data_IF_809226027240
#
_entry.id   IF_809226027240
#
_cell.length_a   1.000
_cell.length_b   1.000
_cell.length_c   1.000
_cell.angle_alpha   90.00
_cell.angle_beta   90.00
_cell.angle_gamma   90.00
#
_symmetry.space_group_name_H-M   'P 1'
#
loop_
_entity.id
_entity.type
_entity.pdbx_description
1 polymer ?
#
# COMPACT_ATOMS: atom_id res chain seq x y z
N UNK A 1 -79.08 -0.24 -7.18
CA UNK A 1 -77.64 -0.27 -7.06
C UNK A 1 -77.02 -0.57 -8.23
N UNK A 2 -76.27 0.17 -9.27
CA UNK A 2 -75.63 -0.55 -10.57
C UNK A 2 -73.92 -0.94 -9.84
N UNK A 3 -74.33 -2.19 -10.46
CA UNK A 3 -72.66 -2.86 -10.17
C UNK A 3 -71.72 -2.72 -11.20
N UNK A 4 -70.88 -1.55 -11.49
CA UNK A 4 -70.21 -0.97 -12.35
C UNK A 4 -68.73 -2.24 -12.14
N UNK A 5 -68.44 -2.97 -12.64
CA UNK A 5 -67.62 -3.65 -12.75
C UNK A 5 -67.78 -4.77 -13.58
N UNK A 6 -66.72 -5.07 -14.86
CA UNK A 6 -65.36 -5.52 -14.63
C UNK A 6 -64.54 -4.80 -15.74
N UNK A 7 -65.26 -3.48 -16.68
CA UNK A 7 -64.28 -2.56 -17.15
C UNK A 7 -63.21 -2.33 -17.18
N UNK A 8 -63.62 -1.95 -15.16
CA UNK A 8 -62.02 -0.71 -15.29
C UNK A 8 -60.97 -1.71 -14.92
N UNK A 9 -61.30 -2.69 -14.48
CA UNK A 9 -59.81 -3.85 -14.43
C UNK A 9 -59.14 -3.86 -14.61
N UNK A 10 -59.56 -4.02 -15.80
CA UNK A 10 -59.05 -4.72 -17.24
C UNK A 10 -58.20 -3.71 -17.94
N UNK A 11 -58.57 -2.40 -17.88
CA UNK A 11 -58.13 -1.07 -18.72
C UNK A 11 -56.67 -0.79 -17.61
N UNK A 12 -56.81 -1.37 -16.42
CA UNK A 12 -56.10 -0.70 -15.41
C UNK A 12 -55.12 -1.47 -15.28
N UNK A 13 -55.33 -2.96 -15.54
CA UNK A 13 -54.13 -4.07 -16.00
C UNK A 13 -53.66 -4.06 -17.50
N UNK A 14 -54.09 -3.37 -18.58
CA UNK A 14 -53.24 -2.97 -19.58
C UNK A 14 -52.50 -2.01 -18.89
N UNK A 15 -52.88 -0.84 -18.56
CA UNK A 15 -52.02 0.08 -18.06
C UNK A 15 -50.58 -0.04 -17.80
N UNK A 16 -50.58 -1.56 -16.31
CA UNK A 16 -49.54 -2.04 -15.78
C UNK A 16 -48.94 -2.50 -16.69
N UNK A 17 -49.35 -3.45 -17.76
CA UNK A 17 -48.71 -4.10 -18.42
C UNK A 17 -47.97 -3.33 -19.53
N UNK A 18 -48.60 -1.72 -19.95
CA UNK A 18 -47.88 -1.47 -21.09
C UNK A 18 -46.75 -0.43 -19.71
N UNK A 19 -47.04 -0.15 -18.28
CA UNK A 19 -45.23 0.33 -17.77
C UNK A 19 -44.90 -0.23 -17.77
N UNK A 20 -44.73 -1.60 -16.77
CA UNK A 20 -43.72 -2.41 -16.98
C UNK A 20 -42.87 -3.08 -18.26
N UNK A 21 -43.74 -3.27 -19.57
CA UNK A 21 -43.27 -3.01 -20.85
C UNK A 21 -42.32 -1.94 -21.26
N UNK A 22 -42.30 -0.86 -20.59
CA UNK A 22 -41.52 0.13 -21.12
C UNK A 22 -40.62 0.73 -20.11
N UNK A 23 -40.82 0.24 -18.34
CA UNK A 23 -39.54 -0.34 -17.72
C UNK A 23 -38.54 -1.30 -18.29
N UNK A 24 -39.41 -2.58 -18.75
CA UNK A 24 -38.61 -3.56 -18.50
C UNK A 24 -37.94 -2.84 -20.14
N UNK A 25 -38.09 -2.60 -21.04
CA UNK A 25 -37.36 -2.05 -22.47
C UNK A 25 -36.30 -1.13 -21.67
N UNK A 26 -36.38 -0.14 -21.02
CA UNK A 26 -35.19 1.01 -20.36
C UNK A 26 -34.41 0.30 -19.69
N UNK A 27 -34.62 -0.91 -18.79
CA UNK A 27 -33.79 -1.66 -18.43
C UNK A 27 -32.79 -2.60 -19.25
N UNK A 28 -33.78 -2.58 -20.70
CA UNK A 28 -32.90 -3.95 -21.30
C UNK A 28 -31.63 -2.76 -22.37
N UNK A 29 -31.86 -1.93 -22.39
CA UNK A 29 -31.21 -0.88 -23.49
C UNK A 29 -30.71 0.18 -22.26
N UNK A 30 -29.30 -0.72 -22.05
CA UNK A 30 -28.68 0.17 -21.35
C UNK A 30 -28.36 1.12 -22.20
N UNK A 31 -28.22 2.45 -21.61
CA UNK A 31 -27.62 3.64 -22.45
C UNK A 31 -26.61 3.36 -23.23
N UNK A 32 -26.45 3.06 -24.56
CA UNK A 32 -25.24 3.70 -25.15
C UNK A 32 -24.73 4.40 -24.67
N UNK A 33 -23.72 4.29 -23.87
CA UNK A 33 -22.23 5.04 -23.57
C UNK A 33 -21.84 5.46 -24.79
N UNK A 34 -22.41 6.55 -25.42
CA UNK A 34 -21.69 7.25 -26.76
C UNK A 34 -20.59 8.04 -26.73
N UNK A 35 -19.24 6.98 -26.60
CA UNK A 35 -17.82 6.95 -27.05
C UNK A 35 -17.83 8.27 -27.45
N UNK A 36 -18.04 9.02 -26.89
CA UNK A 36 -17.99 10.86 -27.73
C UNK A 36 -16.68 10.42 -28.70
N UNK A 37 -16.68 10.58 -30.33
CA UNK A 37 -15.71 10.75 -30.87
C UNK A 37 -14.46 11.80 -30.90
N UNK A 38 -13.18 11.04 -30.56
CA UNK A 38 -12.21 11.75 -30.22
C UNK A 38 -11.72 12.20 -31.14
N UNK A 39 -12.09 12.22 -32.90
CA UNK A 39 -11.58 12.46 -33.74
C UNK A 39 -10.72 13.44 -34.02
N UNK A 40 -10.89 14.54 -33.44
CA UNK A 40 -9.90 16.12 -33.44
C UNK A 40 -9.12 16.23 -32.54
N UNK A 41 -9.04 15.06 -31.41
CA UNK A 41 -7.92 15.21 -30.54
C UNK A 41 -6.63 14.21 -31.43
N UNK A 42 -6.90 12.96 -31.94
CA UNK A 42 -5.81 12.74 -32.90
C UNK A 42 -5.31 13.52 -33.81
N UNK A 43 -6.43 14.01 -34.81
CA UNK A 43 -5.71 14.96 -35.51
C UNK A 43 -4.84 16.59 -34.96
N UNK A 44 -4.89 16.87 -34.06
CA UNK A 44 -4.26 17.72 -33.03
C UNK A 44 -2.78 17.13 -32.94
N UNK A 45 -2.69 15.94 -32.42
CA UNK A 45 -1.39 15.31 -31.97
C UNK A 45 -0.51 14.70 -33.14
N UNK A 46 -1.20 14.41 -34.43
CA UNK A 46 -0.24 14.20 -35.43
C UNK A 46 -0.16 15.56 -35.96
N UNK A 47 -1.03 16.87 -35.92
CA UNK A 47 -0.42 18.06 -36.41
C UNK A 47 0.92 18.34 -35.52
N UNK A 48 0.57 19.13 -34.23
CA UNK A 48 1.82 18.85 -33.30
C UNK A 48 2.98 18.06 -33.31
N UNK A 49 2.72 16.59 -33.66
CA UNK A 49 3.87 15.94 -34.07
C UNK A 49 4.85 16.50 -35.78
N UNK A 50 4.35 16.75 -36.26
CA UNK A 50 4.43 17.16 -37.39
C UNK A 50 5.03 18.46 -38.05
N UNK A 51 4.56 19.72 -37.03
CA UNK A 51 4.95 20.84 -37.46
C UNK A 51 6.22 21.38 -36.83
N UNK A 52 7.37 22.00 -37.91
CA UNK A 52 8.69 22.38 -38.15
C UNK A 52 8.94 22.97 -36.68
N UNK A 53 9.74 22.52 -35.96
CA UNK A 53 10.23 23.60 -34.75
C UNK A 53 11.80 24.85 -35.24
N UNK A 54 11.09 25.83 -35.25
CA UNK A 54 12.22 26.87 -35.98
C UNK A 54 13.51 26.86 -35.53
N UNK A 55 14.52 26.91 -36.92
CA UNK A 55 15.60 26.48 -36.40
C UNK A 55 16.43 24.94 -36.86
N UNK A 56 16.71 24.96 -37.83
CA UNK A 56 18.29 24.30 -39.10
C UNK A 56 18.47 22.75 -37.88
N UNK A 57 18.09 21.70 -38.55
CA UNK A 57 18.76 20.50 -39.14
C UNK A 57 18.33 19.33 -39.58
N UNK A 58 18.29 18.96 -40.53
CA UNK A 58 18.96 17.10 -41.20
C UNK A 58 17.06 16.67 -41.53
N UNK A 59 17.40 16.60 -42.80
CA UNK A 59 15.79 16.51 -43.71
C UNK A 59 15.78 15.03 -43.47
N UNK A 60 16.60 13.90 -43.22
CA UNK A 60 16.74 12.64 -43.35
C UNK A 60 16.03 11.96 -41.82
N UNK A 61 16.20 12.99 -40.79
CA UNK A 61 15.94 12.78 -39.39
C UNK A 61 14.52 12.61 -39.20
N UNK A 62 14.04 14.08 -40.34
CA UNK A 62 12.50 14.51 -40.42
C UNK A 62 11.58 13.62 -40.98
N UNK A 63 11.95 13.06 -41.71
CA UNK A 63 11.52 11.75 -42.71
C UNK A 63 11.27 10.38 -41.95
N UNK A 64 11.98 10.27 -41.14
CA UNK A 64 11.45 9.43 -40.03
C UNK A 64 11.01 9.80 -38.78
N UNK A 65 11.15 10.69 -38.24
CA UNK A 65 9.95 11.86 -37.09
C UNK A 65 8.44 11.51 -37.81
N UNK A 66 8.32 12.08 -38.84
CA UNK A 66 6.99 12.17 -40.06
C UNK A 66 6.59 10.80 -39.83
N UNK A 67 7.48 9.66 -40.50
CA UNK A 67 6.66 8.11 -40.42
C UNK A 67 6.04 7.48 -39.28
N UNK A 68 6.76 8.30 -38.10
CA UNK A 68 6.38 7.46 -36.62
C UNK A 68 5.15 8.30 -36.04
N UNK A 69 4.83 9.56 -36.32
CA UNK A 69 3.66 10.18 -36.69
C UNK A 69 2.22 9.80 -37.06
N UNK A 70 2.69 9.72 -38.32
CA UNK A 70 1.76 8.84 -39.00
C UNK A 70 0.99 7.42 -38.96
N UNK A 71 2.41 6.77 -38.18
CA UNK A 71 2.20 5.46 -37.75
C UNK A 71 1.49 5.57 -36.15
N UNK A 72 1.29 6.75 -35.53
CA UNK A 72 0.61 7.06 -34.59
C UNK A 72 -0.58 7.69 -34.97
N UNK A 73 -1.09 8.36 -35.59
CA UNK A 73 -2.33 8.77 -35.86
C UNK A 73 -3.02 7.66 -36.35
N UNK A 74 -2.53 7.18 -37.01
CA UNK A 74 -3.44 5.81 -37.90
C UNK A 74 -3.33 4.77 -36.67
N UNK A 75 -2.83 4.73 -35.42
CA UNK A 75 -3.29 3.78 -34.56
C UNK A 75 -4.37 4.75 -33.28
N UNK A 76 -4.05 5.96 -33.41
CA UNK A 76 -5.42 6.66 -32.84
C UNK A 76 -6.60 6.55 -33.42
N UNK A 77 -6.68 6.91 -34.68
CA UNK A 77 -7.68 7.22 -35.89
C UNK A 77 -8.27 5.35 -35.54
N UNK A 78 -7.37 4.08 -35.83
CA UNK A 78 -7.80 3.03 -35.47
C UNK A 78 -8.92 2.66 -34.22
N UNK A 79 -8.05 2.96 -33.25
CA UNK A 79 -9.20 3.08 -31.83
C UNK A 79 -9.99 3.78 -31.50
N UNK A 80 -10.39 4.64 -32.27
CA UNK A 80 -11.95 5.49 -32.49
C UNK A 80 -13.01 5.18 -33.35
N UNK A 81 -12.55 3.38 -34.02
CA UNK A 81 -13.29 3.59 -35.28
C UNK A 81 -14.62 2.93 -34.67
N UNK A 82 -15.29 2.69 -33.66
CA UNK A 82 -16.12 2.40 -32.98
C UNK A 82 -16.94 3.63 -32.51
N UNK A 83 -16.42 3.96 -31.93
CA UNK A 83 -16.99 5.68 -31.32
C UNK A 83 -17.21 7.16 -32.56
N UNK A 84 -16.52 6.70 -33.58
CA UNK A 84 -16.52 7.22 -34.62
C UNK A 84 -17.14 6.97 -35.84
N UNK A 85 -18.82 5.85 -36.50
CA UNK A 85 -18.57 5.38 -37.66
C UNK A 85 -19.81 6.23 -38.24
N UNK A 86 -20.12 7.25 -37.48
CA UNK A 86 -21.04 8.90 -38.28
C UNK A 86 -20.31 9.54 -38.18
N UNK A 87 -18.80 10.05 -38.52
CA UNK A 87 -18.21 10.91 -38.07
C UNK A 87 -17.44 11.19 -39.55
N UNK A 88 -17.85 12.15 -40.21
CA UNK A 88 -17.27 12.57 -41.43
C UNK A 88 -15.94 12.67 -41.47
N UNK A 89 -15.30 13.48 -40.12
CA UNK A 89 -13.96 14.14 -40.34
C UNK A 89 -12.92 12.63 -40.01
N UNK A 90 -13.80 11.75 -39.24
CA UNK A 90 -13.20 10.57 -39.25
C UNK A 90 -12.71 9.55 -40.35
N UNK A 91 -13.72 9.95 -41.29
CA UNK A 91 -13.96 9.08 -42.25
C UNK A 91 -12.67 9.66 -43.67
N UNK A 92 -12.94 11.11 -43.19
CA UNK A 92 -11.73 12.05 -44.25
C UNK A 92 -10.08 11.72 -43.21
N UNK A 93 -9.81 11.48 -42.41
CA UNK A 93 -8.85 11.09 -41.57
C UNK A 93 -8.27 10.17 -42.38
N UNK A 94 -8.81 8.68 -42.08
CA UNK A 94 -8.60 7.53 -42.61
C UNK A 94 -8.40 7.61 -43.91
N UNK A 95 -8.83 7.88 -45.01
CA UNK A 95 -8.66 7.88 -46.24
C UNK A 95 -7.46 9.22 -45.87
N UNK A 96 -7.25 10.02 -46.04
CA UNK A 96 -5.52 10.69 -45.94
C UNK A 96 -4.77 10.45 -45.16
N UNK A 97 -5.06 9.49 -43.91
CA UNK A 97 -3.86 8.75 -43.35
C UNK A 97 -3.23 7.83 -44.82
N UNK A 98 -4.22 7.06 -45.46
CA UNK A 98 -3.26 6.14 -46.45
C UNK A 98 -2.67 6.52 -47.30
N UNK A 99 -3.36 7.72 -47.80
CA UNK A 99 -2.71 9.06 -48.73
C UNK A 99 -1.63 9.28 -48.22
N UNK A 100 -1.39 9.69 -47.26
CA UNK A 100 -0.04 10.06 -46.24
C UNK A 100 1.46 9.34 -46.61
N UNK A 101 0.88 7.57 -46.38
CA UNK A 101 1.48 6.74 -46.24
C UNK A 101 2.35 6.53 -47.84
N UNK A 102 1.58 6.67 -48.29
CA UNK A 102 2.22 6.63 -50.53
C UNK A 102 2.71 7.72 -50.45
N UNK A 103 2.55 9.00 -50.05
CA UNK A 103 2.75 10.14 -50.35
C UNK A 103 4.75 10.26 -49.56
N UNK A 104 4.50 9.61 -48.63
CA UNK A 104 6.19 9.64 -47.74
C UNK A 104 6.57 8.20 -47.50
N UNK A 105 6.37 7.36 -48.68
CA UNK A 105 6.98 5.99 -48.38
C UNK A 105 6.77 5.70 -46.91
N UNK A 106 6.17 5.44 -46.40
CA UNK A 106 6.32 5.27 -44.85
C UNK A 106 5.84 3.55 -45.03
N UNK A 107 6.35 2.93 -44.72
CA UNK A 107 5.67 1.70 -43.77
C UNK A 107 4.52 1.75 -43.10
N UNK A 108 3.71 0.85 -43.17
CA UNK A 108 2.29 0.67 -42.29
C UNK A 108 2.96 -0.22 -40.92
N UNK A 109 4.00 -0.37 -40.61
CA UNK A 109 4.84 -1.20 -39.80
C UNK A 109 5.47 -0.27 -39.21
N UNK A 110 6.10 -0.64 -37.53
CA UNK A 110 7.35 0.32 -36.97
C UNK A 110 6.84 0.83 -35.73
N UNK A 111 7.88 0.97 -34.88
CA UNK A 111 7.33 2.21 -33.99
C UNK A 111 6.33 3.24 -34.08
N UNK A 112 5.58 3.27 -33.23
CA UNK A 112 4.90 4.62 -33.13
C UNK A 112 5.10 5.73 -32.25
N UNK A 113 6.06 5.82 -31.79
CA UNK A 113 7.06 6.54 -30.70
C UNK A 113 8.38 6.41 -30.74
N UNK A 114 8.95 7.83 -31.48
CA UNK A 114 10.43 8.03 -31.66
C UNK A 114 10.91 7.36 -30.54
N UNK A 115 11.79 6.51 -30.67
CA UNK A 115 12.33 5.96 -29.41
C UNK A 115 13.36 7.01 -29.81
N UNK A 116 13.62 8.11 -28.34
CA UNK A 116 14.57 8.84 -28.43
C UNK A 116 15.73 8.21 -28.72
N UNK A 117 16.79 8.14 -29.59
CA UNK A 117 17.90 8.79 -29.51
C UNK A 117 18.36 9.52 -28.79
N UNK A 118 19.51 8.72 -27.58
CA UNK A 118 20.08 9.64 -26.74
C UNK A 118 20.50 10.88 -26.70
N UNK A 119 19.92 11.82 -27.49
CA UNK A 119 20.39 13.52 -27.80
C UNK A 119 21.28 13.31 -26.72
N UNK A 120 22.21 13.81 -26.91
CA UNK A 120 23.73 14.53 -25.69
C UNK A 120 23.20 14.99 -24.26
N UNK A 121 23.15 14.17 -23.37
CA UNK A 121 22.51 14.51 -22.41
C UNK A 121 22.17 15.59 -21.86
N UNK A 122 20.95 16.53 -21.65
CA UNK A 122 20.42 17.20 -20.84
C UNK A 122 20.67 16.44 -19.47
N UNK A 123 21.99 17.10 -18.68
CA UNK A 123 22.25 17.02 -17.43
C UNK A 123 20.69 17.64 -16.63
N UNK A 124 19.29 16.44 -16.35
CA UNK A 124 18.06 17.27 -15.68
C UNK A 124 16.74 16.51 -15.20
N UNK A 125 16.81 15.70 -16.57
CA UNK A 125 15.76 14.87 -16.01
C UNK A 125 16.13 13.47 -15.65
N UNK A 126 16.90 12.77 -16.00
CA UNK A 126 17.27 11.43 -14.83
C UNK A 126 17.76 12.16 -13.33
N UNK A 127 18.20 13.29 -12.92
CA UNK A 127 18.57 13.67 -11.59
C UNK A 127 17.35 14.42 -11.01
N UNK A 128 16.32 14.64 -11.85
CA UNK A 128 15.00 15.20 -10.93
C UNK A 128 13.90 13.55 -10.40
N UNK A 129 14.59 12.58 -10.95
CA UNK A 129 13.89 11.16 -10.81
C UNK A 129 14.40 10.26 -9.35
N UNK A 130 15.42 11.18 -8.70
CA UNK A 130 16.00 10.54 -7.56
C UNK A 130 16.40 11.71 -6.81
N UNK A 131 15.64 11.12 -5.52
CA UNK A 131 14.81 11.79 -4.55
C UNK A 131 16.02 12.11 -3.57
N UNK A 132 17.51 11.24 -3.52
CA UNK A 132 18.66 11.47 -2.79
C UNK A 132 19.28 12.67 -3.35
N UNK A 133 19.33 12.56 -4.59
CA UNK A 133 20.26 13.48 -5.82
C UNK A 133 19.37 14.49 -5.33
N UNK A 134 17.91 14.76 -5.56
CA UNK A 134 17.57 16.68 -5.33
C UNK A 134 17.89 16.58 -3.71
N UNK A 135 17.61 16.12 -3.01
CA UNK A 135 18.12 16.75 -1.70
C UNK A 135 19.90 17.02 -1.29
N UNK A 136 20.48 15.88 -2.23
CA UNK A 136 21.91 16.62 -2.00
C UNK A 136 22.43 17.85 -3.12
N UNK A 137 21.54 18.47 -3.69
CA UNK A 137 21.23 19.27 -4.44
C UNK A 137 20.76 20.42 -3.72
N UNK A 138 20.15 20.54 -2.90
CA UNK A 138 19.11 21.48 -2.21
C UNK A 138 20.66 22.24 -0.87
N UNK A 139 21.05 21.29 -0.71
CA UNK A 139 22.61 22.36 0.05
C UNK A 139 22.41 21.77 1.62
N UNK A 140 23.11 22.23 2.55
CA UNK A 140 23.73 21.45 3.82
C UNK A 140 22.16 21.75 4.94
N UNK A 141 21.15 22.21 4.63
CA UNK A 141 19.54 22.30 5.06
C UNK A 141 19.13 21.43 4.83
N UNK A 142 19.17 20.26 4.06
CA UNK A 142 18.82 18.91 3.97
C UNK A 142 20.12 17.58 4.67
N UNK A 143 20.56 18.10 5.70
CA UNK A 143 21.42 16.92 6.47
C UNK A 143 21.13 16.40 7.58
N UNK A 144 20.16 16.48 7.47
CA UNK A 144 18.61 15.33 8.57
C UNK A 144 18.18 14.59 7.15
N UNK A 145 18.38 13.62 6.56
CA UNK A 145 17.37 12.59 6.18
C UNK A 145 16.65 11.91 6.95
N UNK A 146 15.70 12.22 7.50
CA UNK A 146 14.96 11.60 8.28
C UNK A 146 14.33 10.81 7.64
N UNK A 147 13.88 8.99 8.05
CA UNK A 147 13.64 8.20 7.19
C UNK A 147 12.24 7.70 8.08
N UNK A 148 10.98 7.19 7.74
CA UNK A 148 10.31 6.77 8.84
C UNK A 148 10.12 5.55 8.30
N UNK A 149 9.58 4.20 9.51
CA UNK A 149 9.54 3.27 8.62
C UNK A 149 8.19 2.51 9.37
N UNK A 150 7.30 1.81 8.33
CA UNK A 150 6.54 1.68 8.95
C UNK A 150 6.24 0.06 8.08
N UNK A 151 5.93 -1.11 9.32
CA UNK A 151 5.36 -2.34 8.69
C UNK A 151 4.01 -3.12 9.84
N UNK A 152 3.65 -4.23 8.79
CA UNK A 152 2.47 -5.05 9.56
C UNK A 152 3.19 -5.95 8.90
N UNK A 153 2.84 -7.11 10.25
CA UNK A 153 3.55 -8.74 10.01
C UNK A 153 2.80 -9.41 11.33
N UNK A 154 2.53 -10.67 11.16
CA UNK A 154 2.42 -11.68 12.45
C UNK A 154 0.20 -11.11 12.15
N UNK A 155 -0.24 -10.77 13.79
CA UNK A 155 -1.58 -11.17 13.66
C UNK A 155 -2.28 -9.50 13.95
N UNK A 156 -2.14 -8.61 12.81
CA UNK A 156 -1.11 -8.13 12.34
C UNK A 156 -1.09 -6.89 13.56
N UNK A 157 0.77 -7.38 13.83
CA UNK A 157 1.45 -5.88 14.18
C UNK A 157 1.65 -4.92 13.20
N UNK A 158 1.08 -4.39 13.82
CA UNK A 158 1.55 -2.77 13.01
C UNK A 158 2.86 -1.99 13.71
N UNK A 159 3.23 -1.94 13.48
CA UNK A 159 4.37 -0.22 13.44
C UNK A 159 4.13 0.42 12.39
N UNK A 160 4.04 1.88 13.56
CA UNK A 160 3.98 3.01 12.46
C UNK A 160 4.90 4.15 12.29
N UNK A 161 4.84 5.08 11.09
CA UNK A 161 5.98 5.62 11.36
C UNK A 161 6.50 6.36 12.15
N UNK A 162 5.60 6.51 13.16
CA UNK A 162 5.75 7.15 14.84
C UNK A 162 6.33 6.00 15.49
N UNK A 163 6.89 5.63 15.18
CA UNK A 163 7.33 4.16 15.74
C UNK A 163 6.46 3.43 16.77
N UNK A 164 5.57 3.90 17.00
CA UNK A 164 4.00 2.61 17.73
C UNK A 164 4.11 1.70 17.14
N UNK A 165 4.01 0.76 17.96
CA UNK A 165 3.29 -0.71 17.97
C UNK A 165 2.38 -0.46 18.55
N UNK A 166 1.58 -1.56 17.61
CA UNK A 166 -0.50 -1.93 17.94
C UNK A 166 -0.26 -3.27 17.32
N UNK A 167 -1.81 -3.59 18.29
CA UNK A 167 -2.18 -5.25 17.68
C UNK A 167 -3.22 -5.17 16.77
N UNK A 168 -4.09 -5.32 15.83
CA UNK A 168 -4.69 -5.07 15.41
C UNK A 168 -5.84 -5.96 14.71
N UNK A 169 -7.02 -6.03 15.07
CA UNK A 169 -7.72 -6.92 14.38
C UNK A 169 -7.92 -6.79 12.66
N UNK A 170 -8.67 -5.45 12.35
CA UNK A 170 -8.71 -4.86 11.04
C UNK A 170 -8.69 -6.17 10.10
N UNK A 171 -9.82 -6.69 10.22
CA UNK A 171 -10.27 -7.51 9.19
C UNK A 171 -11.17 -6.80 7.82
N UNK A 172 -10.82 -7.29 6.46
CA UNK A 172 -10.88 -6.94 5.35
C UNK A 172 -9.49 -6.22 4.90
N UNK A 173 -10.35 -4.95 3.94
CA UNK A 173 -9.62 -4.22 3.54
C UNK A 173 -9.23 -3.07 4.22
N UNK A 174 -7.73 -2.57 4.36
CA UNK A 174 -7.50 -1.38 5.31
C UNK A 174 -6.44 -0.64 4.17
N UNK A 175 -6.57 0.69 4.34
CA UNK A 175 -5.32 1.70 4.09
C UNK A 175 -4.15 1.80 4.70
N UNK A 176 -3.06 1.23 4.89
CA UNK A 176 -1.75 1.12 5.60
C UNK A 176 -1.42 2.50 4.65
N UNK A 177 -1.40 3.09 3.53
CA UNK A 177 -1.00 4.67 3.57
C UNK A 177 -2.24 5.00 2.22
N UNK A 178 -2.22 6.27 2.66
CA UNK A 178 -3.11 7.06 1.41
C UNK A 178 -2.59 8.42 1.15
N UNK A 179 -1.44 8.97 0.37
CA UNK A 179 -1.05 10.04 0.15
C UNK A 179 -0.51 10.39 -1.40
N UNK A 180 -0.16 11.47 -1.12
CA UNK A 180 -0.61 11.84 -3.03
C UNK A 180 0.97 11.30 -3.38
N UNK A 181 1.25 10.37 -3.15
CA UNK A 181 2.52 10.04 -4.30
C UNK A 181 2.21 8.72 -3.98
N UNK A 182 1.42 7.80 -2.63
CA UNK A 182 1.63 6.22 -2.72
C UNK A 182 0.12 5.74 -1.97
N UNK A 183 -0.52 4.89 -2.60
CA UNK A 183 -1.63 4.14 -1.75
C UNK A 183 -1.26 2.71 -1.89
N UNK A 184 -1.23 2.70 -0.14
CA UNK A 184 -1.03 0.92 0.15
C UNK A 184 -2.39 0.35 0.61
N UNK A 185 -2.84 -0.45 0.28
CA UNK A 185 -4.54 -1.07 0.54
C UNK A 185 -3.99 -2.90 0.83
N UNK A 186 -4.02 -3.42 2.10
CA UNK A 186 -4.39 -4.64 2.66
C UNK A 186 -5.00 -4.92 2.54
N UNK A 187 -5.59 -6.95 2.90
CA UNK A 187 -6.70 -7.48 2.75
C UNK A 187 -6.37 -8.57 3.75
N UNK A 188 -6.84 -7.90 5.21
CA UNK A 188 -6.61 -9.19 6.18
C UNK A 188 -7.45 -10.24 6.46
N UNK A 189 -7.45 -11.66 6.82
CA UNK A 189 -8.51 -12.48 6.73
C UNK A 189 -8.38 -13.21 8.34
N UNK A 190 -9.56 -13.75 8.86
CA UNK A 190 -9.38 -14.29 10.14
C UNK A 190 -8.21 -15.81 9.69
N UNK A 191 -7.66 -15.97 10.98
CA UNK A 191 -6.97 -17.40 11.21
C UNK A 191 -8.01 -18.15 11.37
N UNK A 192 -8.58 -18.13 12.69
CA UNK A 192 -9.28 -19.06 12.98
C UNK A 192 -10.62 -18.97 13.15
N UNK A 193 -11.28 -19.57 13.10
CA UNK A 193 -13.09 -19.22 12.67
C UNK A 193 -13.09 -18.38 14.60
N UNK A 194 -13.92 -17.56 14.37
CA UNK A 194 -14.65 -17.25 15.74
C UNK A 194 -13.53 -16.64 16.85
N UNK A 195 -12.15 -16.25 16.26
CA UNK A 195 -10.50 -15.43 16.81
C UNK A 195 -11.11 -14.25 16.16
N UNK A 196 -9.84 -13.03 17.24
CA UNK A 196 -9.56 -11.95 16.53
C UNK A 196 -8.52 -11.84 16.04
N UNK A 197 -7.45 -13.22 15.93
CA UNK A 197 -6.34 -12.71 15.27
C UNK A 197 -6.50 -13.22 14.01
N UNK A 198 -5.86 -11.99 12.64
CA UNK A 198 -6.15 -12.39 11.29
C UNK A 198 -4.70 -11.78 10.71
N UNK A 199 -4.91 -12.53 9.54
CA UNK A 199 -2.97 -12.00 8.75
C UNK A 199 -3.60 -11.39 7.57
N UNK A 200 -2.62 -11.02 6.60
CA UNK A 200 -2.17 -9.98 5.57
C UNK A 200 -2.48 -11.34 4.77
N UNK A 201 -3.40 -11.36 3.63
CA UNK A 201 -3.60 -12.47 2.51
C UNK A 201 -3.39 -11.44 1.62
N UNK A 202 -3.47 -10.08 1.39
CA UNK A 202 -3.37 -9.49 0.28
C UNK A 202 -2.62 -8.58 0.43
N UNK A 203 -1.75 -7.60 -0.47
CA UNK A 203 -1.43 -6.33 -0.45
C UNK A 203 -1.52 -6.06 -1.67
N UNK A 204 -2.00 -4.54 -2.07
CA UNK A 204 -2.04 -3.76 -3.66
C UNK A 204 -0.95 -2.61 -3.02
N UNK A 205 -0.21 -2.38 -3.79
CA UNK A 205 0.65 -1.21 -3.80
C UNK A 205 0.30 -0.24 -5.20
N UNK A 206 0.01 0.87 -5.23
CA UNK A 206 -0.44 2.04 -6.24
C UNK A 206 0.72 3.30 -6.08
N UNK A 207 1.46 2.64 -7.02
CA UNK A 207 2.69 4.09 -7.56
C UNK A 207 1.67 5.49 -8.16
N UNK A 208 1.75 6.60 -7.63
CA UNK A 208 0.28 7.62 -8.28
C UNK A 208 0.97 8.17 -9.55
N UNK A 209 0.83 8.61 -10.56
CA UNK A 209 1.67 8.79 -11.14
C UNK A 209 2.42 10.22 -10.68
N UNK A 210 3.61 10.52 -11.05
CA UNK A 210 4.69 11.53 -11.25
C UNK A 210 5.38 12.10 -12.18
N UNK A 211 4.95 13.24 -12.98
CA UNK A 211 5.33 13.82 -14.07
C UNK A 211 6.60 13.48 -14.08
N UNK A 212 7.37 13.42 -15.53
CA UNK A 212 8.56 13.04 -16.23
C UNK A 212 9.11 12.06 -15.39
N UNK A 213 8.80 11.25 -14.16
CA UNK A 213 8.98 10.21 -13.36
C UNK A 213 9.09 9.13 -14.25
N UNK A 214 7.11 8.77 -13.54
CA UNK A 214 6.63 7.65 -13.58
C UNK A 214 5.27 7.57 -14.20
N UNK A 215 4.50 7.00 -15.00
CA UNK A 215 3.52 7.00 -15.12
C UNK A 215 3.04 6.12 -13.67
N UNK A 216 1.49 5.73 -13.52
CA UNK A 216 0.61 5.20 -12.34
C UNK A 216 1.12 3.80 -12.43
N UNK A 217 1.47 3.14 -11.54
CA UNK A 217 2.21 1.80 -11.40
C UNK A 217 1.12 1.00 -10.45
N UNK A 218 0.63 -0.20 -10.66
CA UNK A 218 0.31 -1.10 -9.44
C UNK A 218 0.59 -2.58 -9.18
N UNK A 219 1.04 -2.56 -8.23
CA UNK A 219 1.48 -3.67 -7.57
C UNK A 219 0.62 -4.47 -6.99
N UNK A 220 0.30 -5.70 -7.27
CA UNK A 220 -0.27 -6.89 -6.06
C UNK A 220 0.00 -8.36 -6.02
N UNK A 221 0.22 -8.33 -4.46
CA UNK A 221 0.42 -9.28 -3.73
C UNK A 221 -0.34 -10.45 -3.65
N UNK A 222 -0.41 -11.67 -3.23
CA UNK A 222 -1.33 -12.65 -2.36
C UNK A 222 -0.08 -14.15 -1.54
N UNK A 223 -0.66 -14.30 -0.42
CA UNK A 223 -0.50 -15.11 0.01
C UNK A 223 -0.34 -16.53 -1.48
N UNK A 224 -0.61 -17.05 -2.53
CA UNK A 224 -0.08 -17.65 -3.47
C UNK A 224 0.69 -16.74 -4.62
N UNK A 225 0.81 -16.03 -4.86
CA UNK A 225 1.44 -15.29 -5.83
C UNK A 225 2.19 -13.64 -5.28
N UNK A 226 3.29 -14.05 -5.12
CA UNK A 226 4.16 -13.26 -5.35
C UNK A 226 5.34 -12.52 -6.23
N UNK A 227 4.89 -11.89 -7.71
CA UNK A 227 5.08 -11.43 -8.89
C UNK A 227 6.07 -10.61 -8.31
N UNK A 228 7.01 -10.48 -9.44
CA UNK A 228 8.37 -10.06 -9.98
C UNK A 228 8.46 -8.71 -11.12
N UNK A 229 6.85 -8.54 -11.17
CA UNK A 229 6.33 -7.45 -12.03
C UNK A 229 5.05 -6.60 -11.84
N UNK A 230 4.68 -5.27 -12.59
CA UNK A 230 3.83 -4.95 -11.92
C UNK A 230 2.27 -5.35 -12.66
N UNK A 231 1.24 -5.03 -12.34
CA UNK A 231 0.23 -5.76 -13.11
C UNK A 231 0.08 -5.56 -14.58
N UNK A 232 0.59 -4.62 -15.40
CA UNK A 232 0.81 -4.28 -16.44
C UNK A 232 1.88 -5.14 -16.97
N UNK A 233 2.55 -5.93 -16.10
CA UNK A 233 3.71 -7.03 -16.75
C UNK A 233 4.92 -6.36 -16.52
N UNK A 234 5.15 -5.40 -16.38
CA UNK A 234 6.69 -4.37 -16.20
C UNK A 234 7.04 -4.32 -15.14
N UNK A 235 8.51 -4.66 -14.83
CA UNK A 235 9.49 -4.24 -14.17
C UNK A 235 9.75 -3.12 -13.50
N UNK A 236 9.50 -2.16 -14.40
CA UNK A 236 10.24 -0.86 -13.66
C UNK A 236 8.80 0.28 -14.47
N UNK A 237 8.76 1.22 -13.60
CA UNK A 237 8.03 2.55 -14.28
C UNK A 237 8.82 3.64 -14.39
N UNK A 238 9.17 4.55 -15.25
CA UNK A 238 9.78 5.32 -15.99
C UNK A 238 10.76 5.80 -16.51
N UNK A 239 11.36 6.66 -16.93
CA UNK A 239 12.49 6.94 -17.27
C UNK A 239 13.90 6.94 -16.43
N UNK A 240 14.61 6.07 -16.95
CA UNK A 240 15.79 5.88 -16.06
C UNK A 240 15.52 4.86 -15.02
N UNK A 241 14.44 4.10 -15.09
CA UNK A 241 14.66 3.35 -14.19
C UNK A 241 14.03 3.79 -12.68
N UNK A 242 13.43 4.82 -12.64
CA UNK A 242 13.21 5.45 -11.25
C UNK A 242 11.98 4.56 -10.47
N UNK A 243 11.35 3.90 -10.54
CA UNK A 243 10.46 2.73 -9.70
C UNK A 243 11.16 1.19 -10.60
N UNK A 244 11.40 0.39 -9.80
CA UNK A 244 11.58 -0.96 -9.94
C UNK A 244 11.51 -1.91 -8.90
N UNK A 245 11.21 -3.07 -9.32
CA UNK A 245 11.05 -4.64 -8.26
C UNK A 245 12.16 -5.26 -9.11
N UNK A 246 12.57 -5.63 -7.47
CA UNK A 246 13.95 -6.62 -7.50
C UNK A 246 13.29 -7.95 -6.92
N UNK A 247 13.95 -9.07 -7.58
CA UNK A 247 13.83 -10.67 -6.06
C UNK A 247 15.15 -10.03 -5.14
N UNK A 248 15.08 -10.10 -3.91
CA UNK A 248 16.09 -10.58 -3.03
C UNK A 248 15.89 -11.96 -2.76
N UNK A 249 16.84 -12.50 -2.99
CA UNK A 249 16.88 -13.84 -2.74
C UNK A 249 16.94 -14.09 -1.46
N UNK A 250 16.64 -15.80 -0.94
CA UNK A 250 16.14 -15.93 0.55
C UNK A 250 17.49 -16.15 0.70
N UNK A 251 18.62 -15.87 1.29
CA UNK A 251 19.48 -16.20 2.11
C UNK A 251 19.03 -17.33 2.97
N UNK A 252 19.32 -18.18 3.08
CA UNK A 252 19.29 -19.41 3.98
C UNK A 252 17.73 -19.07 5.12
N UNK A 253 16.74 -19.41 4.87
CA UNK A 253 15.76 -20.01 5.92
C UNK A 253 14.66 -18.83 5.91
N UNK A 254 14.93 -17.90 5.46
CA UNK A 254 13.93 -16.53 5.46
C UNK A 254 12.80 -16.27 3.77
N UNK A 255 11.52 -16.79 3.92
CA UNK A 255 10.93 -16.81 2.76
C UNK A 255 11.20 -16.17 1.56
N UNK A 256 10.03 -15.66 0.06
CA UNK A 256 10.69 -15.47 -0.89
C UNK A 256 10.54 -13.85 -0.23
N UNK A 257 10.83 -13.18 -0.98
CA UNK A 257 10.44 -11.61 -0.70
C UNK A 257 11.06 -10.78 -2.56
N UNK A 258 10.08 -9.87 -2.43
CA UNK A 258 9.98 -8.78 -3.33
C UNK A 258 10.83 -6.89 -2.08
N UNK A 259 11.69 -6.80 -3.26
CA UNK A 259 11.81 -5.17 -3.08
C UNK A 259 11.18 -4.84 -4.41
N UNK A 260 10.50 -3.53 -3.69
CA UNK A 260 10.15 -1.62 -4.85
C UNK A 260 10.95 -1.45 -4.44
N UNK A 261 11.58 -0.44 -5.13
CA UNK A 261 12.61 0.60 -5.06
C UNK A 261 12.01 1.84 -5.88
N UNK A 262 10.96 3.12 -4.98
CA UNK A 262 10.60 4.38 -6.06
C UNK A 262 11.73 5.19 -5.72
N UNK A 263 12.87 5.40 -6.67
CA UNK A 263 13.38 6.27 -6.18
C UNK A 263 13.38 7.46 -6.13
N UNK A 264 12.68 8.62 -7.15
CA UNK A 264 11.62 9.70 -7.20
C UNK A 264 11.23 9.81 -5.64
N UNK A 265 10.63 9.05 -4.81
CA UNK A 265 10.05 9.70 -4.07
C UNK A 265 11.22 9.48 -2.74
N UNK A 266 12.40 8.65 -2.90
CA UNK A 266 13.32 7.82 -1.39
C UNK A 266 12.43 6.81 -0.77
N UNK A 267 11.51 6.21 -1.84
CA UNK A 267 10.68 4.92 -0.95
C UNK A 267 11.13 3.73 -1.37
N UNK A 268 10.67 3.02 -0.31
CA UNK A 268 11.40 1.40 -0.73
C UNK A 268 10.45 0.83 0.21
N UNK A 269 9.99 -0.34 -0.40
CA UNK A 269 9.41 -1.28 0.36
C UNK A 269 9.45 -2.70 -0.09
N UNK A 270 9.22 -3.50 0.99
CA UNK A 270 9.32 -5.10 1.33
C UNK A 270 8.42 -5.89 1.22
N UNK A 271 8.02 -6.97 0.49
CA UNK A 271 6.76 -7.75 0.44
C UNK A 271 7.12 -8.86 0.72
N UNK A 272 7.39 -9.66 1.63
CA UNK A 272 7.51 -11.35 1.91
C UNK A 272 6.44 -12.27 2.16
N UNK A 273 7.00 -13.24 1.56
CA UNK A 273 5.65 -14.61 2.16
C UNK A 273 6.31 -15.37 2.92
N UNK A 274 5.88 -15.18 4.17
CA UNK A 274 6.26 -16.17 5.48
C UNK A 274 5.27 -17.02 5.26
N UNK A 275 5.14 -18.11 5.31
CA UNK A 275 4.44 -19.51 5.22
C UNK A 275 3.26 -19.17 4.37
N UNK A 276 2.00 -19.25 5.01
CA UNK A 276 0.73 -18.87 4.47
C UNK A 276 0.01 -17.47 4.21
N UNK A 277 1.22 -16.38 4.65
CA UNK A 277 0.63 -15.11 5.11
C UNK A 277 1.65 -13.55 4.38
N UNK A 278 1.22 -12.94 4.15
CA UNK A 278 2.63 -11.75 4.16
C UNK A 278 2.98 -10.78 5.22
N UNK A 279 3.72 -10.52 5.21
CA UNK A 279 4.50 -9.16 5.44
C UNK A 279 4.91 -8.31 4.92
N UNK A 280 4.81 -6.67 5.54
CA UNK A 280 5.02 -5.46 4.54
C UNK A 280 5.85 -5.04 5.32
N UNK A 281 6.74 -4.14 4.77
CA UNK A 281 7.52 -2.99 5.43
C UNK A 281 7.90 -1.94 4.26
N UNK A 282 7.87 -0.58 5.37
CA UNK A 282 8.64 0.50 4.09
C UNK A 282 9.10 1.53 4.63
N UNK A 283 10.21 2.30 3.67
CA UNK A 283 10.79 3.12 4.29
C UNK A 283 10.32 4.09 3.30
N UNK A 284 10.05 5.27 4.02
CA UNK A 284 9.73 6.81 3.41
C UNK A 284 10.51 7.85 3.89
N UNK A 285 10.68 8.72 3.20
CA UNK A 285 10.75 10.09 4.02
C UNK A 285 9.87 11.21 4.81
N UNK A 286 10.05 11.12 5.68
CA UNK A 286 9.56 12.57 6.53
C UNK A 286 9.00 13.34 6.09
N UNK A 287 9.44 14.34 4.90
CA UNK A 287 9.16 15.62 4.42
C UNK A 287 7.91 14.87 3.25
N UNK A 288 7.52 13.51 2.83
CA UNK A 288 6.91 13.14 2.23
C UNK A 288 5.53 12.60 3.28
N UNK A 289 5.80 12.60 4.34
CA UNK A 289 4.77 11.89 5.14
C UNK A 289 3.90 13.70 5.69
N UNK A 290 2.53 13.78 4.91
CA UNK A 290 1.71 14.69 5.80
C UNK A 290 1.00 14.21 7.28
N UNK A 291 1.77 14.54 8.32
CA UNK A 291 1.13 14.47 9.87
C UNK A 291 0.29 15.52 10.27
N UNK A 292 0.02 16.19 9.50
CA UNK A 292 -1.56 17.13 9.18
C UNK A 292 -2.65 16.60 9.92
N UNK A 293 -3.81 17.10 11.10
CA UNK A 293 -5.01 16.37 11.64
C UNK A 293 -5.72 16.44 10.51
N UNK A 294 -5.69 17.50 9.71
CA UNK A 294 -6.42 17.80 8.66
C UNK A 294 -7.32 16.98 7.64
N UNK A 295 -5.68 16.53 6.91
CA UNK A 295 -6.20 15.23 6.18
C UNK A 295 -6.98 13.97 6.83
N UNK A 296 -8.38 14.11 6.75
CA UNK A 296 -9.19 13.19 7.55
C UNK A 296 -9.37 11.83 6.77
N UNK A 297 -8.45 11.38 6.31
CA UNK A 297 -8.21 10.13 5.58
C UNK A 297 -7.97 8.84 6.32
N UNK A 298 -8.50 7.93 6.58
CA UNK A 298 -7.64 6.79 7.38
C UNK A 298 -6.50 6.66 6.59
N UNK A 299 -5.32 6.43 7.51
CA UNK A 299 -3.87 5.56 7.84
C UNK A 299 -3.28 4.87 8.18
N UNK A 300 -3.23 3.85 8.62
CA UNK A 300 -3.02 2.82 9.78
C UNK A 300 -1.58 3.00 10.05
N UNK A 301 -0.65 3.24 8.43
CA UNK A 301 1.09 3.51 9.33
C UNK A 301 1.01 5.17 9.68
N UNK A 302 0.11 6.04 9.73
CA UNK A 302 0.18 7.09 10.31
C UNK A 302 -0.43 7.69 11.60
N UNK A 303 -1.85 7.15 11.48
CA UNK A 303 -2.45 6.99 12.88
C UNK A 303 -2.60 5.93 14.09
N UNK A 304 -2.02 4.98 13.14
CA UNK A 304 -2.22 3.57 14.01
C UNK A 304 -4.13 2.87 13.38
N UNK A 305 -4.34 1.61 14.52
CA UNK A 305 -5.89 1.56 14.11
C UNK A 305 -6.18 2.01 15.31
N UNK A 306 -8.09 2.20 14.57
CA UNK A 306 -8.87 2.69 15.36
C UNK A 306 -9.23 1.63 16.28
N UNK A 307 -9.51 2.77 17.82
CA UNK A 307 -9.79 2.11 19.04
C UNK A 307 -10.77 1.13 18.72
N UNK A 308 -11.36 0.90 18.12
CA UNK A 308 -12.47 -0.56 17.98
C UNK A 308 -11.54 -1.99 17.70
N UNK A 309 -10.57 -1.32 16.72
CA UNK A 309 -9.79 -2.25 16.44
C UNK A 309 -8.42 -2.48 17.37
N UNK A 310 -8.52 -2.03 17.82
CA UNK A 310 -6.29 -2.55 18.62
C UNK A 310 -7.55 -3.78 19.54
N UNK A 311 -6.23 -4.53 19.47
CA UNK A 311 -6.25 -5.96 20.50
C UNK A 311 -5.62 -5.60 21.77
N UNK A 312 -6.34 -5.47 22.58
CA UNK A 312 -5.94 -4.82 24.15
C UNK A 312 -5.19 -5.62 24.83
N UNK A 313 -5.17 -6.82 24.81
CA UNK A 313 -4.93 -8.22 25.64
C UNK A 313 -3.47 -8.60 25.24
N UNK A 314 -2.76 -7.20 25.06
CA UNK A 314 -0.90 -8.05 25.52
C UNK A 314 -0.52 -7.60 26.62
N UNK A 315 -1.36 -7.78 27.37
CA UNK A 315 -1.41 -8.37 28.82
C UNK A 315 -1.76 -9.82 28.84
N UNK A 316 -0.57 -11.02 28.80
CA UNK A 316 -0.58 -12.16 29.47
C UNK A 316 -0.44 -11.93 30.71
N UNK A 317 -1.43 -11.88 30.81
CA UNK A 317 -2.00 -11.37 32.27
C UNK A 317 -1.32 -12.93 33.07
N UNK A 318 -0.48 -12.18 34.17
CA UNK A 318 0.31 -12.74 35.05
C UNK A 318 -1.24 -13.21 36.51
N UNK A 319 -1.85 -14.12 35.87
CA UNK A 319 -3.17 -14.88 36.90
C UNK A 319 -3.61 -16.17 36.15
N UNK A 320 -2.62 -16.45 35.59
CA UNK A 320 -2.86 -18.05 35.11
C UNK A 320 -1.67 -18.98 35.88
N UNK A 321 -1.55 -18.23 36.96
CA UNK A 321 -0.31 -18.66 38.20
C UNK A 321 -1.51 -18.85 39.55
N UNK A 322 -3.17 -19.32 39.17
CA UNK A 322 -3.60 -19.90 40.23
C UNK A 322 -3.69 -21.42 40.01
N UNK A 323 -3.41 -22.30 41.25
CA UNK A 323 -3.60 -23.36 40.49
C UNK A 323 -5.09 -23.82 41.29
N UNK A 324 -5.94 -23.80 40.48
CA UNK A 324 -7.00 -24.28 40.78
C UNK A 324 -6.82 -26.35 41.36
N UNK A 325 -6.86 -26.13 42.39
CA UNK A 325 -7.64 -27.12 43.47
C UNK A 325 -7.85 -28.13 42.59
N UNK A 326 -7.84 -29.45 42.74
CA UNK A 326 -9.11 -30.45 42.14
C UNK A 326 -10.10 -30.19 42.44
N UNK A 327 -11.29 -30.07 41.14
CA UNK A 327 -12.41 -30.70 41.59
C UNK A 327 -12.78 -31.97 40.85
N UNK A 328 -12.70 -33.04 41.25
CA UNK A 328 -13.11 -34.48 40.71
C UNK A 328 -14.66 -34.36 40.62
N UNK A 329 -15.03 -34.47 38.95
CA UNK A 329 -16.24 -35.00 38.78
C UNK A 329 -16.09 -35.81 37.44
N UNK A 330 -16.70 -37.09 36.94
CA UNK A 330 -17.00 -37.92 36.43
C UNK A 330 -18.33 -36.86 35.27
N UNK A 331 -17.81 -36.83 33.82
CA UNK A 331 -18.75 -36.94 32.94
C UNK A 331 -18.36 -36.51 31.78
N UNK A 332 -18.76 -37.70 30.32
CA UNK A 332 -18.67 -37.77 29.20
C UNK A 332 -19.20 -36.58 28.60
N UNK A 333 -17.88 -35.74 27.59
CA UNK A 333 -18.72 -34.84 26.93
C UNK A 333 -17.40 -34.60 25.73
N UNK A 334 -17.94 -34.64 24.58
CA UNK A 334 -16.86 -35.10 23.53
C UNK A 334 -15.75 -34.12 22.98
N UNK A 335 -14.86 -35.10 22.28
CA UNK A 335 -13.80 -34.50 21.83
C UNK A 335 -13.02 -33.55 21.15
N UNK A 336 -12.20 -32.95 21.98
CA UNK A 336 -11.91 -31.92 21.97
C UNK A 336 -10.41 -32.20 21.02
N UNK A 337 -10.90 -31.85 19.55
CA UNK A 337 -9.93 -31.86 18.46
C UNK A 337 -8.19 -31.55 18.83
N UNK A 338 -6.68 -32.39 19.18
CA UNK A 338 -5.48 -32.02 19.20
C UNK A 338 -5.33 -30.74 19.20
N UNK A 339 -5.72 -29.42 18.90
CA UNK A 339 -4.63 -28.23 18.71
C UNK A 339 -4.15 -27.75 19.66
N UNK A 340 -2.67 -27.75 19.82
CA UNK A 340 -1.78 -27.82 20.82
C UNK A 340 -1.92 -26.17 21.11
N UNK A 341 -2.44 -25.73 22.18
CA UNK A 341 -2.47 -24.25 22.34
C UNK A 341 -1.60 -24.42 23.25
N UNK A 342 -0.24 -23.27 22.52
CA UNK A 342 0.68 -23.14 23.06
C UNK A 342 0.79 -22.66 24.47
N UNK A 343 1.62 -23.14 25.23
CA UNK A 343 1.67 -22.26 26.46
C UNK A 343 2.69 -21.12 26.78
N UNK A 344 2.98 -20.37 27.59
CA UNK A 344 3.57 -19.18 27.66
C UNK A 344 5.18 -19.75 27.37
N UNK A 345 5.48 -20.14 28.32
CA UNK A 345 7.02 -21.27 28.69
C UNK A 345 7.54 -21.77 26.94
N UNK A 346 6.12 -22.52 26.35
CA UNK A 346 6.62 -23.41 25.07
C UNK A 346 6.66 -22.06 23.74
N UNK A 347 6.13 -21.08 23.52
CA UNK A 347 5.79 -19.88 23.22
C UNK A 347 7.35 -19.03 23.27
N UNK A 348 7.46 -18.85 24.46
CA UNK A 348 8.48 -18.47 24.56
C UNK A 348 9.95 -18.42 24.29
N UNK A 349 10.23 -20.28 24.49
CA UNK A 349 11.29 -21.05 24.23
C UNK A 349 11.30 -21.17 22.89
N UNK A 350 9.72 -21.39 22.16
CA UNK A 350 10.34 -21.20 20.37
C UNK A 350 10.60 -19.53 20.07
N UNK A 351 9.95 -18.62 19.83
CA UNK A 351 10.69 -17.17 19.76
C UNK A 351 11.93 -17.29 20.16
N UNK A 352 12.48 -17.49 20.89
CA UNK A 352 13.76 -17.12 21.25
C UNK A 352 14.97 -17.99 20.33
N UNK A 353 14.91 -18.79 20.05
CA UNK A 353 15.19 -19.63 18.75
C UNK A 353 15.80 -18.56 17.30
N UNK A 354 14.56 -17.77 17.15
CA UNK A 354 15.10 -17.07 16.41
C UNK A 354 15.41 -15.70 16.41
N UNK A 355 14.47 -14.84 17.66
CA UNK A 355 15.08 -13.78 17.96
C UNK A 355 15.53 -13.81 19.43
N UNK A 356 16.78 -13.70 19.25
CA UNK A 356 17.46 -13.54 20.74
C UNK A 356 17.65 -12.36 21.03
N UNK A 357 17.00 -11.31 20.93
CA UNK A 357 16.71 -9.98 21.71
C UNK A 357 14.93 -10.10 22.15
N UNK A 358 14.43 -9.65 23.24
CA UNK A 358 13.56 -9.72 24.14
C UNK A 358 12.55 -8.33 23.66
N UNK A 359 12.57 -8.00 22.74
CA UNK A 359 12.13 -6.53 21.98
C UNK A 359 10.36 -6.62 21.33
N UNK A 360 10.41 -5.49 20.91
CA UNK A 360 8.42 -5.90 20.68
C UNK A 360 8.58 -7.02 19.52
N UNK A 361 9.21 -7.04 18.73
CA UNK A 361 9.09 -8.07 17.54
C UNK A 361 8.88 -9.78 18.78
N UNK A 362 9.88 -10.02 19.34
CA UNK A 362 9.77 -11.06 20.33
C UNK A 362 8.31 -11.04 21.31
N UNK A 363 8.00 -10.21 22.08
CA UNK A 363 6.43 -10.13 22.10
C UNK A 363 5.34 -10.12 21.43
N UNK A 364 5.56 -10.11 20.34
CA UNK A 364 4.76 -9.91 18.86
C UNK A 364 4.70 -11.79 18.28
N UNK A 365 5.75 -12.06 18.09
CA UNK A 365 5.89 -13.94 18.25
C UNK A 365 5.55 -14.27 19.38
N UNK A 366 5.50 -13.95 20.58
CA UNK A 366 5.05 -15.04 21.95
C UNK A 366 3.11 -14.81 21.61
N UNK A 367 3.22 -13.60 21.04
CA UNK A 367 1.28 -12.98 21.01
C UNK A 367 1.10 -14.34 20.17
N UNK A 368 1.61 -13.79 19.17
CA UNK A 368 1.11 -14.66 17.90
C UNK A 368 0.58 -15.87 17.90
N UNK A 369 1.80 -17.06 18.93
CA UNK A 369 1.63 -18.05 18.90
C UNK A 369 0.94 -18.73 20.26
N UNK A 370 0.55 -17.60 21.21
CA UNK A 370 -0.65 -17.97 21.94
C UNK A 370 -1.90 -17.90 21.41
N UNK A 371 -2.01 -16.72 20.49
CA UNK A 371 -3.45 -17.00 20.16
C UNK A 371 -3.89 -17.53 18.73
N UNK A 372 -3.08 -17.66 17.38
CA UNK A 372 -3.41 -18.46 16.62
C UNK A 372 -2.87 -20.03 16.72
N UNK A 373 -1.92 -20.14 17.59
CA UNK A 373 -1.39 -21.62 17.79
C UNK A 373 -0.39 -22.16 16.32
N UNK A 374 -0.45 -21.33 15.33
CA UNK A 374 0.58 -21.70 14.28
C UNK A 374 2.20 -21.21 14.42
N UNK A 375 2.75 -22.06 13.85
CA UNK A 375 4.27 -22.07 14.23
C UNK A 375 4.72 -20.49 12.79
N UNK A 376 4.39 -21.14 11.88
CA UNK A 376 4.64 -19.83 10.74
C UNK A 376 4.64 -18.06 11.36
N UNK A 377 3.67 -17.99 12.08
CA UNK A 377 3.92 -16.46 12.86
C UNK A 377 5.20 -16.22 13.45
N UNK A 378 5.65 -17.61 14.17
CA UNK A 378 7.36 -17.12 14.86
C UNK A 378 8.25 -16.35 14.24
N UNK A 379 8.37 -17.12 12.45
CA UNK A 379 8.97 -16.46 11.59
C UNK A 379 8.54 -15.15 10.53
N UNK A 380 7.50 -14.84 10.97
CA UNK A 380 6.80 -13.70 10.29
C UNK A 380 7.44 -12.29 11.37
N UNK A 381 7.58 -12.25 12.45
CA UNK A 381 7.62 -11.60 13.72
C UNK A 381 9.27 -11.22 13.48
N UNK A 382 10.46 -12.23 13.00
CA UNK A 382 11.42 -12.30 13.18
C UNK A 382 11.62 -11.71 11.68
N UNK A 383 11.00 -12.45 10.27
CA UNK A 383 11.05 -11.48 8.92
C UNK A 383 11.05 -10.21 9.31
N UNK A 384 9.91 -9.52 9.74
CA UNK A 384 9.70 -7.98 9.91
C UNK A 384 11.25 -7.45 10.49
N UNK A 385 11.55 -8.12 11.71
CA UNK A 385 12.67 -7.52 11.96
C UNK A 385 13.95 -7.39 10.78
N UNK A 386 13.95 -7.98 10.47
CA UNK A 386 15.24 -8.21 9.01
C UNK A 386 14.51 -7.42 8.09
N UNK A 387 13.24 -7.27 7.59
CA UNK A 387 13.27 -6.46 6.92
C UNK A 387 13.44 -4.88 7.08
N UNK A 388 13.34 -4.71 8.65
CA UNK A 388 13.18 -3.46 9.20
C UNK A 388 15.02 -3.02 9.02
N UNK A 389 15.63 -4.49 9.30
CA UNK A 389 17.51 -3.84 9.24
C UNK A 389 17.47 -3.46 7.85
N UNK A 390 17.14 -4.40 6.66
CA UNK A 390 17.55 -3.85 5.28
C UNK A 390 16.91 -2.84 4.64
N UNK A 391 16.02 -1.95 5.74
CA UNK A 391 15.83 -0.38 5.12
C UNK A 391 16.47 0.52 6.28
N UNK A 392 17.12 1.24 5.91
CA UNK A 392 18.02 2.26 6.44
C UNK A 392 18.03 3.27 6.51
N UNK A 393 17.98 4.48 7.39
CA UNK A 393 18.45 4.05 8.36
C UNK A 393 17.30 3.42 9.25
N UNK A 394 17.44 2.19 9.85
CA UNK A 394 16.50 1.11 10.93
C UNK A 394 17.17 2.24 12.46
N UNK A 395 16.54 3.19 13.06
CA UNK A 395 16.89 2.77 14.44
C UNK A 395 15.96 2.00 14.85
N UNK A 396 16.48 1.03 15.65
CA UNK A 396 15.39 0.56 16.57
C UNK A 396 15.75 1.65 18.28
N UNK A 397 14.80 2.28 18.94
CA UNK A 397 14.63 2.77 20.04
C UNK A 397 14.56 1.51 21.59
N UNK A 398 16.32 0.61 21.30
CA UNK A 398 16.43 -0.77 22.26
C UNK A 398 15.70 0.46 23.93
N UNK A 399 14.78 0.06 24.14
CA UNK A 399 14.61 -0.39 25.64
C UNK A 399 15.57 -0.65 26.47
N UNK A 400 16.38 0.02 26.78
CA UNK A 400 17.44 -0.62 27.66
C UNK A 400 17.12 -1.96 28.47
N UNK A 401 17.82 -2.86 28.46
CA UNK A 401 17.09 -3.89 29.30
C UNK A 401 16.85 -3.41 31.02
N UNK A 402 15.49 -3.24 31.28
CA UNK A 402 15.03 -3.24 32.58
C UNK A 402 15.63 -3.93 33.45
N UNK A 403 16.73 -4.19 34.19
CA UNK A 403 16.70 -5.01 35.16
C UNK A 403 16.41 -4.83 36.18
N UNK A 404 14.95 -6.26 36.73
CA UNK A 404 14.50 -6.30 37.54
C UNK A 404 15.45 -5.74 38.70
N UNK A 405 14.72 -4.79 39.25
CA UNK A 405 15.08 -5.10 40.78
C UNK A 405 14.80 -5.35 41.85
N UNK A 406 15.81 -6.42 41.98
CA UNK A 406 16.25 -6.45 42.96
C UNK A 406 15.59 -6.42 44.25
N UNK A 407 14.28 -6.59 44.97
CA UNK A 407 14.49 -6.24 46.53
C UNK A 407 14.89 -7.37 47.13
N UNK A 408 16.01 -6.29 47.51
CA UNK A 408 16.86 -7.17 48.58
C UNK A 408 16.35 -6.38 50.06
N UNK A 409 15.20 -7.05 50.84
CA UNK A 409 15.01 -6.77 52.06
C UNK A 409 16.51 -6.67 53.17
N UNK A 410 16.70 -5.61 53.95
CA UNK A 410 17.34 -6.10 55.00
C UNK A 410 19.04 -5.40 54.82
N UNK A 411 18.54 -4.11 55.12
CA UNK A 411 19.78 -3.54 56.24
C UNK A 411 19.40 -1.82 56.61
N UNK A 412 18.71 -1.56 57.59
CA UNK A 412 18.80 -0.83 58.29
C UNK A 412 20.42 0.41 58.20
N UNK A 413 20.59 1.15 57.98
CA UNK A 413 21.29 2.50 58.22
C UNK A 413 20.42 3.51 58.78
N UNK A 414 20.08 4.02 60.12
CA UNK A 414 19.95 5.44 59.95
C UNK A 414 20.99 6.63 59.65
N UNK A 415 20.69 7.19 58.83
CA UNK A 415 21.07 8.47 58.53
C UNK A 415 20.26 9.42 58.64
N UNK A 416 20.21 10.72 60.06
CA UNK A 416 20.05 12.11 60.12
C UNK A 416 19.99 13.22 58.69
N UNK A 417 18.30 13.01 58.59
CA UNK A 417 18.35 14.52 57.56
C UNK A 417 17.53 15.50 58.30
N UNK A 418 18.48 16.49 58.53
CA UNK A 418 17.86 17.96 59.22
C UNK A 418 16.70 18.55 58.34
N UNK A 419 15.84 19.11 59.21
CA UNK A 419 14.47 19.51 58.59
C UNK A 419 15.35 21.44 58.44
N UNK A 420 14.67 21.80 56.70
CA UNK A 420 14.27 22.86 56.40
C UNK A 420 13.10 23.17 54.77
N UNK A 421 12.00 23.28 55.69
CA UNK A 421 10.93 23.55 54.75
C UNK A 421 10.87 25.27 54.58
N UNK A 422 10.67 25.07 53.33
CA UNK A 422 10.84 26.53 53.09
C UNK A 422 9.13 26.75 52.19
N UNK A 423 7.93 27.18 53.06
CA UNK A 423 6.56 27.14 52.80
C UNK A 423 6.34 28.83 51.58
N UNK A 424 7.60 29.00 51.17
CA UNK A 424 7.63 30.26 50.63
C UNK A 424 6.67 30.36 48.74
N UNK A 425 6.92 29.32 48.10
CA UNK A 425 6.07 29.07 47.03
C UNK A 425 4.77 28.97 47.25
N UNK A 426 4.32 28.33 48.11
CA UNK A 426 2.93 28.41 48.18
C UNK A 426 1.51 29.52 48.15
N UNK A 427 2.26 30.66 48.97
CA UNK A 427 1.37 31.45 49.34
C UNK A 427 2.03 32.97 48.48
N UNK A 428 2.74 32.44 47.49
CA UNK A 428 2.55 33.46 46.52
C UNK A 428 1.56 33.03 45.05
N UNK A 429 0.92 31.84 45.03
CA UNK A 429 0.42 31.45 43.86
C UNK A 429 -1.27 32.26 44.55
N UNK A 430 -1.76 31.72 46.05
CA UNK A 430 -3.00 32.17 46.75
C UNK A 430 -3.57 33.86 46.37
N UNK A 431 -2.28 34.75 46.05
CA UNK A 431 -2.34 35.76 45.95
C UNK A 431 -2.47 36.57 44.23
N UNK A 432 -2.62 35.93 43.49
CA UNK A 432 -3.03 36.24 42.02
C UNK A 432 -4.48 35.72 41.76
N UNK A 433 -5.01 34.60 41.79
CA UNK A 433 -6.61 34.94 42.03
C UNK A 433 -7.24 35.32 42.55
N UNK A 434 -7.44 36.19 42.87
CA UNK A 434 -8.33 37.62 43.40
C UNK A 434 -8.29 38.60 43.14
#
# INVERSE_FOLDING_TARGET
MGRSGPQITAKRQLWYCLAFTMVLLALLFRPAHCQQCRIQRCNADYVASTSPPNGVQEEVALGMNYCIALRAYALCTRRQARSCRGDLVYHSAVFRIKELFSQHNCSSDGPTSSAKVPSTSRPGVSELCDYENQVLLSGSAGQQKKYAHCGLFGDPHLRTFRDEFQTCKVEGAWPLIDNRFLSVQVTNVAVVLGSSATATSKITVIFKTYQGCTEQKVYQATTEDLPLAFQDGTRSGGESSSLTIMERGGSSGVGRQVKIQARYIGTSIIIRRVGSYLTFAIRMPEDTLDFSEDSGGLQLCLHGCPRNELIKEHTLSRQSQQPRLQATNTELGPLRPPHQVYTVERATAKCRETLQVEDVYFQSCVFDLLTTGDPEFSMAAYSALEDLKALPPSKLKQNSPRTPRVFNGGATQTLAATSNGSLLPLLLLTLLLL
#
